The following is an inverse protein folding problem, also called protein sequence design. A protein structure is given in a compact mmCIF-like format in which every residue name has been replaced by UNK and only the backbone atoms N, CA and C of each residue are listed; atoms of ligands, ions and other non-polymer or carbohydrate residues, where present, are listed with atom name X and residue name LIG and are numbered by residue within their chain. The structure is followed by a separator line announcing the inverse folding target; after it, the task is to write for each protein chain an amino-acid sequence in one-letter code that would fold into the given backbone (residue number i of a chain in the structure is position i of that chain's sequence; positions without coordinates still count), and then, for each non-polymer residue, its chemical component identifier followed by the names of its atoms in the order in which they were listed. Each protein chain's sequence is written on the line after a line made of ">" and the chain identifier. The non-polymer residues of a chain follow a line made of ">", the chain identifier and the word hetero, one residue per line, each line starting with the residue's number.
data_IF_384212489189
#
_entry.id   IF_384212489189
#
_cell.length_a   1.000
_cell.length_b   1.000
_cell.length_c   1.000
_cell.angle_alpha   90.00
_cell.angle_beta   90.00
_cell.angle_gamma   90.00
#
_symmetry.space_group_name_H-M   'P 1'
#
loop_
_entity.id
_entity.type
_entity.pdbx_description
1 polymer ?
#
# COMPACT_ATOMS: atom_id res chain seq x y z
N UNK A 1 4.91 -14.32 -8.57
CA UNK A 1 5.41 -13.03 -8.04
C UNK A 1 3.78 -12.81 -6.88
N UNK A 2 4.18 -12.74 -5.45
CA UNK A 2 3.41 -12.31 -4.84
C UNK A 2 2.70 -11.37 -4.51
N UNK A 3 1.38 -11.16 -4.24
CA UNK A 3 0.83 -9.93 -3.61
C UNK A 3 1.86 -8.50 -2.84
N UNK A 4 2.96 -9.03 -1.63
CA UNK A 4 3.44 -8.44 -1.40
C UNK A 4 4.61 -7.32 -2.50
N UNK A 5 5.10 -8.17 -3.37
CA UNK A 5 5.95 -7.53 -4.47
C UNK A 5 5.51 -6.72 -4.86
N UNK A 6 3.62 -7.01 -5.78
CA UNK A 6 2.98 -5.39 -6.11
C UNK A 6 2.90 -4.60 -5.03
N UNK A 7 2.55 -4.90 -3.58
CA UNK A 7 2.26 -3.50 -2.81
C UNK A 7 3.42 -2.71 -2.20
N UNK A 8 4.92 -3.46 -2.29
CA UNK A 8 6.01 -2.94 -2.34
C UNK A 8 6.52 -2.01 -3.48
N UNK A 9 6.01 -2.25 -4.37
CA UNK A 9 6.26 -1.69 -6.02
C UNK A 9 5.39 -0.41 -5.97
N UNK A 10 3.67 -0.43 -5.42
CA UNK A 10 2.93 0.40 -5.58
C UNK A 10 3.62 1.70 -4.86
N UNK A 11 3.61 1.20 -3.51
CA UNK A 11 4.27 2.41 -2.17
C UNK A 11 5.26 2.94 -2.77
N UNK A 12 6.15 2.57 -3.56
CA UNK A 12 7.12 3.15 -4.00
C UNK A 12 7.13 4.32 -4.94
N UNK A 13 6.21 3.58 -6.06
CA UNK A 13 5.95 4.58 -6.97
C UNK A 13 5.11 5.38 -6.05
N UNK A 14 4.29 5.85 -5.34
CA UNK A 14 3.07 6.52 -5.01
C UNK A 14 3.91 7.58 -3.66
N UNK A 15 5.04 7.25 -2.98
CA UNK A 15 6.19 7.92 -2.02
C UNK A 15 6.26 9.78 -2.53
N UNK A 16 6.68 9.47 -3.79
CA UNK A 16 7.25 11.10 -4.45
C UNK A 16 6.02 11.85 -3.66
N UNK A 17 4.32 11.36 -4.07
CA UNK A 17 3.46 12.51 -3.46
C UNK A 17 2.84 12.41 -2.49
N UNK A 18 3.69 11.74 -1.38
CA UNK A 18 3.55 11.16 0.18
C UNK A 18 2.41 10.68 0.34
N UNK A 19 1.98 9.73 -1.06
CA UNK A 19 0.99 8.89 -0.85
C UNK A 19 0.83 7.63 -0.28
N UNK A 20 2.22 6.91 0.11
CA UNK A 20 2.59 5.77 0.92
C UNK A 20 1.79 4.93 1.45
N UNK A 21 1.83 6.19 2.59
CA UNK A 21 0.36 5.70 3.49
C UNK A 21 -0.92 5.34 3.48
N UNK A 22 -1.41 5.87 2.01
CA UNK A 22 -2.27 5.22 1.81
C UNK A 22 -3.11 3.77 1.38
N UNK A 23 -1.66 3.03 1.13
CA UNK A 23 -1.86 1.63 1.61
C UNK A 23 -1.50 1.22 2.69
N UNK A 24 -2.26 0.39 3.32
CA UNK A 24 -2.36 -0.09 4.41
C UNK A 24 -2.34 -1.24 4.71
N UNK A 25 -1.20 -2.20 6.01
CA UNK A 25 -1.45 -3.31 6.01
C UNK A 25 -2.75 -4.07 7.12
N UNK A 26 -3.64 -4.45 6.96
CA UNK A 26 -4.20 -4.82 7.50
C UNK A 26 -4.10 -6.76 8.28
N UNK A 27 -3.29 -6.92 9.58
CA UNK A 27 -3.08 -8.21 10.43
C UNK A 27 -3.97 -9.31 9.68
N UNK A 28 -3.83 -10.29 9.38
CA UNK A 28 -4.59 -11.58 9.19
C UNK A 28 -5.47 -11.36 7.57
N UNK A 29 -5.49 -10.20 7.07
CA UNK A 29 -6.30 -10.20 5.71
C UNK A 29 -5.48 -9.59 4.39
N UNK A 30 -4.70 -8.81 4.86
CA UNK A 30 -3.65 -8.20 3.71
C UNK A 30 -3.41 -6.76 3.80
N UNK A 31 -4.06 -6.25 2.31
CA UNK A 31 -3.76 -4.84 2.51
C UNK A 31 -5.36 -3.65 1.84
N UNK A 32 -5.05 -2.88 2.49
CA UNK A 32 -5.91 -2.41 2.23
C UNK A 32 -6.06 -0.80 1.46
N UNK A 33 -6.50 -0.14 1.14
CA UNK A 33 -6.19 1.06 0.80
C UNK A 33 -7.02 2.21 2.11
N UNK A 34 -6.35 3.13 2.49
CA UNK A 34 -7.00 4.15 3.31
C UNK A 34 -8.42 5.16 2.96
N UNK A 35 -9.59 5.17 3.93
CA UNK A 35 -10.63 5.36 3.34
C UNK A 35 -10.98 7.19 4.17
N UNK A 36 -10.13 7.57 4.11
CA UNK A 36 -9.89 8.76 4.93
C UNK A 36 -9.14 9.18 3.90
N UNK A 37 -9.63 10.86 3.20
CA UNK A 37 -9.04 11.72 2.31
C UNK A 37 -8.74 12.82 3.25
#
# INVERSE_FOLDING_TARGET
>A
RTVDVHIRRLRKAIAPLGHDRLVQTVRGAGYRFSSKL
#
